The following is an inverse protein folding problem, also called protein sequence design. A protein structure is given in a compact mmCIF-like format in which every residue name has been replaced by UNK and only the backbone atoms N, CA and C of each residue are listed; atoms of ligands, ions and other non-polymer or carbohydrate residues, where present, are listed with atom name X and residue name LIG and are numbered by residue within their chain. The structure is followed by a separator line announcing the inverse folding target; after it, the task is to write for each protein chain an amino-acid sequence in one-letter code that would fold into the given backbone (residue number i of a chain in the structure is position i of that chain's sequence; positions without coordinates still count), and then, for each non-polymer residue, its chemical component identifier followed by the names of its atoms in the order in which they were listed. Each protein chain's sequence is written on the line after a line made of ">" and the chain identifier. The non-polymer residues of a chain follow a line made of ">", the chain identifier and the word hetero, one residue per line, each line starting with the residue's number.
data_IF_404697510944
#
_entry.id   IF_404697510944
#
_cell.length_a   1.000
_cell.length_b   1.000
_cell.length_c   1.000
_cell.angle_alpha   90.00
_cell.angle_beta   90.00
_cell.angle_gamma   90.00
#
_symmetry.space_group_name_H-M   'P 1'
#
loop_
_entity.id
_entity.type
_entity.pdbx_description
1 polymer ?
#
# COMPACT_ATOMS: atom_id res chain seq x y z
N UNK A 1 3.62 7.59 -4.68
CA UNK A 1 2.82 7.80 -5.33
C UNK A 1 2.60 9.04 -5.98
N UNK A 2 1.61 8.98 -7.08
CA UNK A 2 1.80 9.96 -8.01
C UNK A 2 0.58 11.70 -6.82
N UNK A 3 0.26 11.16 -5.81
CA UNK A 3 -0.54 12.02 -5.49
C UNK A 3 0.48 12.45 -4.49
N UNK A 4 1.17 11.60 -4.10
CA UNK A 4 2.53 12.21 -2.66
C UNK A 4 3.52 12.81 -3.23
N UNK A 5 3.59 12.86 -4.68
CA UNK A 5 4.59 13.89 -5.48
C UNK A 5 3.91 14.93 -5.59
N UNK A 6 2.75 14.94 -5.84
CA UNK A 6 1.70 16.31 -5.85
C UNK A 6 2.37 17.19 -4.66
N UNK A 7 1.56 16.29 -3.75
CA UNK A 7 1.65 17.15 -1.66
C UNK A 7 2.75 17.56 -1.74
N UNK A 8 4.29 16.89 -2.16
CA UNK A 8 6.01 17.09 -1.64
C UNK A 8 6.10 18.41 -2.40
N UNK A 9 5.29 18.34 -3.84
CA UNK A 9 5.71 20.14 -4.61
C UNK A 9 4.54 21.00 -5.14
N UNK A 10 3.87 20.79 -4.31
CA UNK A 10 2.51 21.81 -3.67
C UNK A 10 2.85 23.24 -3.41
N UNK A 11 4.04 23.47 -2.74
CA UNK A 11 4.56 24.94 -2.47
C UNK A 11 5.34 25.37 -3.49
N UNK A 12 5.69 24.65 -5.00
CA UNK A 12 6.80 25.24 -5.76
C UNK A 12 5.81 25.26 -6.97
N UNK A 13 4.85 24.05 -7.48
CA UNK A 13 3.91 23.86 -8.87
C UNK A 13 2.26 23.78 -7.98
N UNK A 14 1.31 24.61 -8.97
CA UNK A 14 0.22 24.71 -8.50
C UNK A 14 -0.51 22.89 -8.95
N UNK A 15 -1.07 22.47 -7.96
CA UNK A 15 -1.93 21.34 -7.76
C UNK A 15 -2.81 20.89 -8.90
N UNK A 16 -3.25 22.04 -9.82
CA UNK A 16 -4.08 22.11 -10.94
C UNK A 16 -3.25 21.13 -11.74
N UNK A 17 -2.13 21.89 -12.18
CA UNK A 17 -1.03 21.74 -13.31
C UNK A 17 -0.51 20.14 -13.31
N UNK A 18 -0.05 19.92 -11.95
CA UNK A 18 0.59 18.88 -11.43
C UNK A 18 -0.82 17.71 -11.76
N UNK A 19 -1.80 17.90 -11.15
CA UNK A 19 -3.20 16.61 -11.62
C UNK A 19 -3.05 16.73 -13.10
N UNK A 20 -2.61 17.72 -14.13
CA UNK A 20 -2.89 17.82 -15.86
C UNK A 20 -1.97 16.84 -15.93
N UNK A 21 -0.94 17.06 -15.80
CA UNK A 21 0.59 16.77 -16.13
C UNK A 21 0.90 15.22 -15.50
N UNK A 22 0.36 14.59 -14.31
CA UNK A 22 0.00 13.08 -13.91
C UNK A 22 -0.93 11.91 -14.44
N UNK A 23 -2.08 12.92 -14.88
CA UNK A 23 -3.03 12.23 -15.34
C UNK A 23 -3.58 11.55 -14.36
N UNK A 24 -4.10 12.67 -13.31
CA UNK A 24 -5.38 12.30 -12.42
C UNK A 24 -5.84 13.08 -11.71
N UNK A 25 -6.80 13.19 -11.06
CA UNK A 25 -7.63 13.58 -10.61
C UNK A 25 -7.73 14.42 -9.67
N UNK A 26 -8.27 15.80 -9.75
CA UNK A 26 -8.12 16.72 -8.74
C UNK A 26 -9.05 16.06 -7.32
N UNK A 27 -9.98 16.01 -7.92
CA UNK A 27 -10.89 15.36 -6.65
C UNK A 27 -9.92 14.10 -6.21
N UNK A 28 -9.38 13.30 -6.82
CA UNK A 28 -8.94 12.19 -6.01
C UNK A 28 -7.33 12.27 -4.95
N UNK A 29 -7.00 13.71 -5.90
CA UNK A 29 -5.70 14.50 -4.60
C UNK A 29 -6.86 15.10 -3.30
N UNK A 30 -7.32 15.55 -3.25
CA UNK A 30 -7.78 15.81 -1.86
C UNK A 30 -8.73 14.53 -0.88
N UNK A 31 -9.33 13.64 -1.60
CA UNK A 31 -9.91 12.49 -1.09
C UNK A 31 -8.63 11.81 -0.50
N UNK A 32 -7.44 12.00 -1.24
CA UNK A 32 -6.15 10.93 -0.92
C UNK A 32 -5.28 12.12 0.44
N UNK A 33 -5.95 13.42 0.51
CA UNK A 33 -5.16 14.34 1.29
C UNK A 33 -5.72 14.12 2.65
N UNK A 34 -6.97 13.88 2.51
CA UNK A 34 -8.19 13.09 3.78
C UNK A 34 -7.12 12.04 4.44
N UNK A 35 -7.29 11.07 3.22
CA UNK A 35 -6.89 9.66 4.00
C UNK A 35 -5.41 9.00 2.92
N UNK A 36 -4.57 9.20 2.88
CA UNK A 36 -3.16 9.24 2.39
C UNK A 36 -2.88 7.88 2.48
N UNK A 37 -3.71 7.11 3.33
CA UNK A 37 -3.51 5.47 3.67
C UNK A 37 -5.15 4.66 2.88
N UNK A 38 -4.93 4.53 1.81
CA UNK A 38 -5.65 3.72 1.18
C UNK A 38 -6.19 2.65 2.23
N UNK A 39 -7.54 2.01 2.48
CA UNK A 39 -8.09 0.92 2.95
C UNK A 39 -7.04 -0.25 2.61
N UNK A 40 -6.38 -0.33 1.15
CA UNK A 40 -5.63 -1.51 0.66
C UNK A 40 -4.03 -1.06 1.44
N UNK A 41 -3.80 0.09 1.65
CA UNK A 41 -2.19 0.41 2.06
C UNK A 41 -2.46 -0.04 3.50
N UNK A 42 -3.46 0.10 4.00
CA UNK A 42 -3.68 -0.24 5.21
C UNK A 42 -3.71 -1.69 5.90
N UNK A 43 -4.12 -2.46 4.94
CA UNK A 43 -4.30 -3.87 4.85
C UNK A 43 -2.63 -4.33 4.61
N UNK A 44 -2.19 -3.80 3.74
CA UNK A 44 -0.94 -4.32 2.61
C UNK A 44 0.04 -3.85 4.31
N UNK A 45 0.01 -2.90 5.18
CA UNK A 45 1.06 -2.76 5.96
C UNK A 45 0.88 -3.64 6.81
N UNK A 46 -0.46 -4.21 7.59
CA UNK A 46 -0.83 -4.96 8.18
C UNK A 46 -0.64 -6.59 7.95
N UNK A 47 -0.72 -6.62 6.60
CA UNK A 47 -0.53 -8.32 5.89
C UNK A 47 1.41 -8.12 6.32
N UNK A 48 1.80 -7.08 5.62
CA UNK A 48 3.56 -6.82 5.67
C UNK A 48 4.41 -7.19 7.46
N UNK A 49 3.17 -6.82 7.97
CA UNK A 49 3.95 -6.99 9.54
C UNK A 49 3.37 -8.78 10.03
N UNK A 50 2.45 -9.15 9.75
CA UNK A 50 2.17 -10.63 9.68
C UNK A 50 3.43 -11.30 9.23
N UNK A 51 3.57 -11.06 7.98
CA UNK A 51 4.99 -11.34 7.23
C UNK A 51 6.03 -11.40 8.02
N UNK A 52 6.49 -10.73 8.51
CA UNK A 52 7.76 -10.33 9.39
C UNK A 52 7.35 -11.07 10.69
N UNK A 53 6.57 -10.90 10.60
CA UNK A 53 6.37 -12.11 12.30
C UNK A 53 5.87 -13.30 11.83
N UNK A 54 5.54 -13.65 11.15
CA UNK A 54 5.86 -15.66 10.65
C UNK A 54 7.59 -15.76 10.31
N UNK A 55 8.06 -14.73 9.33
CA UNK A 55 9.54 -14.93 9.22
C UNK A 55 10.39 -15.35 10.47
N UNK A 56 10.34 -14.35 11.64
CA UNK A 56 11.16 -13.97 12.39
C UNK A 56 10.51 -15.09 13.69
N UNK A 57 9.27 -15.92 13.48
CA UNK A 57 8.76 -16.88 14.84
C UNK A 57 9.08 -18.08 14.15
N UNK A 58 9.42 -18.67 12.49
CA UNK A 58 10.27 -19.44 12.16
C UNK A 58 12.24 -19.49 12.07
N UNK A 59 12.31 -18.40 13.12
CA UNK A 59 13.85 -18.22 12.79
C UNK A 59 14.39 -17.75 12.18
N UNK A 60 14.04 -17.18 10.92
CA UNK A 60 14.54 -16.82 9.61
C UNK A 60 14.82 -17.68 8.36
N UNK A 61 14.36 -19.34 8.92
CA UNK A 61 14.79 -20.53 7.94
C UNK A 61 13.45 -20.37 6.76
N UNK A 62 12.55 -19.86 7.29
CA UNK A 62 11.36 -19.95 6.00
C UNK A 62 11.57 -19.00 5.04
N UNK A 63 11.56 -20.12 3.69
CA UNK A 63 11.06 -19.17 3.17
C UNK A 63 10.11 -18.84 2.11
N UNK A 64 10.02 -17.73 1.67
CA UNK A 64 8.18 -17.01 1.13
C UNK A 64 7.46 -18.42 1.48
N UNK A 65 7.77 -19.85 0.01
CA UNK A 65 6.18 -20.40 0.35
C UNK A 65 5.92 -20.92 1.63
N UNK A 66 6.33 -20.90 2.53
CA UNK A 66 6.40 -21.31 3.76
C UNK A 66 5.41 -20.00 4.51
N UNK A 67 6.10 -19.38 4.39
CA UNK A 67 5.43 -18.17 5.00
C UNK A 67 4.01 -17.61 4.55
N UNK A 68 4.18 -18.25 2.96
CA UNK A 68 2.88 -17.85 2.70
C UNK A 68 1.73 -18.67 3.25
N UNK A 69 2.35 -20.45 3.19
CA UNK A 69 1.11 -21.12 3.64
C UNK A 69 0.76 -20.48 5.32
N UNK A 70 2.03 -20.15 5.83
CA UNK A 70 1.61 -19.59 7.31
C UNK A 70 0.20 -18.31 7.54
N UNK A 71 0.47 -17.56 6.86
CA UNK A 71 -0.39 -16.61 6.10
C UNK A 71 -1.96 -16.94 5.95
N UNK A 72 -1.55 -18.60 4.71
CA UNK A 72 -2.94 -18.96 4.42
C UNK A 72 -3.64 -19.70 5.52
N UNK A 73 -3.15 -20.51 6.60
CA UNK A 73 -3.76 -21.30 7.63
C UNK A 73 -3.85 -19.67 8.61
N UNK A 74 -3.41 -19.23 8.85
CA UNK A 74 -4.15 -17.14 9.71
C UNK A 74 -4.95 -16.67 8.71
N UNK A 75 -5.92 -17.53 7.65
CA UNK A 75 -6.57 -16.87 7.21
C UNK A 75 -6.46 -15.55 5.89
N UNK A 76 -5.30 -15.58 5.73
CA UNK A 76 -4.77 -14.14 5.53
C UNK A 76 -4.69 -14.76 3.83
N UNK A 77 -5.46 -13.63 2.74
CA UNK A 77 -5.38 -14.11 1.70
C UNK A 77 -4.42 -12.76 0.93
N UNK A 78 -2.89 -13.34 0.84
CA UNK A 78 -1.77 -12.68 0.46
C UNK A 78 -1.55 -13.19 -1.00
N UNK A 79 -2.25 -12.07 -1.54
CA UNK A 79 -1.66 -12.53 -3.34
C UNK A 79 -2.09 -10.73 -3.99
N UNK A 80 -1.60 -10.45 -5.39
CA UNK A 80 -1.88 -9.60 -5.81
C UNK A 80 -3.20 -9.87 -6.87
N UNK A 81 -4.16 -8.63 -5.90
CA UNK A 81 -5.72 -9.00 -6.42
C UNK A 81 -6.67 -9.36 -5.66
N UNK A 82 -6.56 -9.10 -4.69
CA UNK A 82 -8.87 -9.24 -4.07
C UNK A 82 -9.63 -9.12 -4.83
N UNK A 83 -9.44 -9.23 -6.35
CA UNK A 83 -10.83 -9.06 -7.08
C UNK A 83 -11.13 -10.49 -7.19
N UNK A 84 -12.60 -11.26 -6.65
CA UNK A 84 -13.30 -11.72 -7.52
C UNK A 84 -14.77 -11.88 -6.04
#
# INVERSE_FOLDING_TARGET
>A
MKYEFVRDHQHQFRVRTMCRVLNVHRSGYYAWLRNPLSRRALEDRRQTCLIKQAWLESGGVYGYRKVHDDMRDLGEMCGVNGQK
#
